data_IF_879064642322
#
_entry.id   IF_879064642322
#
_cell.length_a   1.000
_cell.length_b   1.000
_cell.length_c   1.000
_cell.angle_alpha   90.00
_cell.angle_beta   90.00
_cell.angle_gamma   90.00
#
_symmetry.space_group_name_H-M   'P 1'
#
loop_
_entity.id
_entity.type
_entity.pdbx_description
1 polymer ?
#
# COMPACT_ATOMS: atom_id res chain seq x y z
N UNK A 1 -25.57 -0.32 3.83
CA UNK A 1 -27.17 -0.11 3.86
C UNK A 1 -27.56 1.00 4.82
N UNK A 2 -27.23 2.39 4.96
CA UNK A 2 -28.15 2.91 6.53
C UNK A 2 -29.58 2.94 6.13
N UNK A 3 -30.84 2.83 6.99
CA UNK A 3 -31.87 2.49 6.83
C UNK A 3 -32.18 3.81 6.86
N UNK A 4 -33.18 4.10 5.09
CA UNK A 4 -34.30 4.98 5.22
C UNK A 4 -35.65 4.51 5.60
N UNK A 5 -35.73 4.92 6.51
CA UNK A 5 -37.72 4.64 7.45
C UNK A 5 -37.93 5.52 6.74
N UNK A 6 -38.82 4.28 6.44
CA UNK A 6 -40.37 4.73 5.85
C UNK A 6 -41.27 4.65 6.31
N UNK A 7 -42.50 6.28 6.02
CA UNK A 7 -43.46 6.21 6.68
C UNK A 7 -45.29 6.34 5.26
N UNK A 8 -45.50 5.44 5.52
CA UNK A 8 -46.53 5.60 4.15
C UNK A 8 -47.57 6.91 4.54
N UNK A 9 -47.99 7.51 3.56
CA UNK A 9 -48.26 8.52 2.91
C UNK A 9 -49.96 8.32 3.83
N UNK A 10 -50.02 10.22 4.81
CA UNK A 10 -51.37 10.83 5.13
C UNK A 10 -51.87 11.85 4.41
N UNK A 11 -52.54 12.11 3.39
CA UNK A 11 -52.73 13.70 3.12
C UNK A 11 -52.78 14.62 3.83
N UNK A 12 -52.05 16.12 3.35
CA UNK A 12 -52.47 17.15 3.51
C UNK A 12 -51.71 18.28 2.24
N UNK A 13 -52.13 19.27 1.91
CA UNK A 13 -51.35 20.16 0.99
C UNK A 13 -50.10 20.67 1.31
N UNK A 14 -48.85 20.67 0.66
CA UNK A 14 -47.62 21.73 1.24
C UNK A 14 -47.95 22.78 1.81
N UNK A 15 -47.97 23.32 3.07
CA UNK A 15 -47.32 24.71 3.40
C UNK A 15 -46.53 24.90 3.13
N UNK A 16 -45.79 25.94 2.61
CA UNK A 16 -44.53 26.70 2.43
C UNK A 16 -43.19 26.04 3.24
N UNK A 17 -41.91 25.52 2.41
CA UNK A 17 -40.87 24.86 2.70
C UNK A 17 -40.41 25.58 3.81
N UNK A 18 -40.21 25.01 5.44
CA UNK A 18 -39.77 25.32 6.36
C UNK A 18 -38.24 25.97 6.29
N UNK A 19 -37.64 27.12 6.28
CA UNK A 19 -36.36 27.61 5.60
C UNK A 19 -35.05 26.32 7.00
N UNK A 20 -35.03 25.74 6.37
CA UNK A 20 -34.04 24.48 7.00
C UNK A 20 -32.62 26.03 7.68
N UNK A 21 -32.52 25.82 9.06
CA UNK A 21 -31.43 26.09 9.22
C UNK A 21 -30.37 25.16 9.32
N UNK A 22 -28.79 25.37 8.30
CA UNK A 22 -27.90 24.58 8.23
C UNK A 22 -27.13 24.33 9.43
N UNK A 23 -28.35 24.39 11.02
CA UNK A 23 -27.40 23.81 12.19
C UNK A 23 -27.68 22.25 12.05
N UNK A 24 -26.85 21.34 11.40
CA UNK A 24 -27.23 19.90 11.64
C UNK A 24 -26.21 19.53 12.38
N UNK A 25 -26.45 18.72 13.56
CA UNK A 25 -25.16 17.62 13.88
C UNK A 25 -26.03 16.31 13.60
N UNK A 26 -25.68 16.39 12.21
CA UNK A 26 -26.31 15.27 11.04
C UNK A 26 -25.17 14.66 10.81
N UNK A 27 -25.04 13.41 11.10
CA UNK A 27 -24.47 11.97 10.33
C UNK A 27 -22.88 11.68 11.13
N UNK A 28 -22.55 12.25 12.53
CA UNK A 28 -21.49 11.98 12.53
C UNK A 28 -21.20 9.81 12.60
N UNK A 29 -21.61 9.44 11.56
CA UNK A 29 -21.32 7.85 10.89
C UNK A 29 -20.37 7.43 11.69
N UNK A 30 -19.50 6.17 12.49
CA UNK A 30 -18.86 5.36 13.20
C UNK A 30 -19.06 4.46 12.38
N UNK A 31 -19.77 4.28 11.31
CA UNK A 31 -19.88 3.03 10.92
C UNK A 31 -18.87 2.25 10.10
N UNK A 32 -18.66 0.72 9.89
CA UNK A 32 -17.71 -0.02 9.56
C UNK A 32 -17.69 0.08 8.22
N UNK A 33 -16.56 0.29 7.35
CA UNK A 33 -17.09 -0.06 6.23
C UNK A 33 -15.66 -0.76 5.10
N UNK A 34 -15.85 -1.42 4.83
CA UNK A 34 -14.45 -2.20 3.48
C UNK A 34 -14.88 -2.87 2.48
N UNK A 35 -13.96 -2.90 1.91
CA UNK A 35 -14.29 -3.45 0.28
C UNK A 35 -12.64 -4.01 -0.07
N UNK A 36 -13.15 -4.85 -1.42
CA UNK A 36 -11.65 -5.22 -1.83
C UNK A 36 -11.52 -4.20 -2.80
N UNK A 37 -10.18 -3.92 -3.10
CA UNK A 37 -9.83 -3.12 -4.50
C UNK A 37 -8.67 -3.78 -5.37
N UNK A 38 -8.40 -3.14 -6.24
CA UNK A 38 -7.32 -3.28 -7.56
C UNK A 38 -7.12 -2.21 -8.05
N UNK A 39 -6.43 -1.48 -7.65
CA UNK A 39 -5.77 -0.31 -8.10
C UNK A 39 -4.30 -0.25 -8.67
N UNK A 40 -3.96 0.92 -9.99
CA UNK A 40 -2.47 1.02 -10.20
C UNK A 40 -2.24 2.20 -9.87
N UNK A 41 -1.37 1.66 -9.01
CA UNK A 41 -0.63 2.77 -8.08
C UNK A 41 -0.23 3.96 -9.01
N UNK A 42 0.44 3.11 -10.63
CA UNK A 42 0.99 4.61 -11.16
C UNK A 42 -0.15 5.24 -11.77
N UNK A 43 -0.19 6.98 -11.26
CA UNK A 43 -0.92 7.67 -11.65
C UNK A 43 -2.27 7.61 -10.30
N UNK A 44 -2.37 6.53 -9.92
CA UNK A 44 -3.08 7.22 -8.47
C UNK A 44 -2.44 7.16 -7.55
N UNK A 45 -1.56 6.89 -6.80
CA UNK A 45 -0.85 6.67 -5.59
C UNK A 45 0.60 7.47 -6.13
N UNK A 46 0.96 7.54 -7.09
CA UNK A 46 2.78 8.37 -7.18
C UNK A 46 2.68 8.51 -9.03
N UNK A 47 3.17 9.43 -8.92
CA UNK A 47 4.03 9.66 -10.41
C UNK A 47 5.30 9.54 -11.01
N UNK A 48 5.67 8.80 -11.67
CA UNK A 48 7.50 8.68 -11.43
C UNK A 48 7.52 9.01 -13.32
N UNK A 49 8.76 9.75 -13.50
CA UNK A 49 9.03 9.96 -14.90
C UNK A 49 10.02 8.99 -15.21
N UNK A 50 10.53 7.27 -14.61
CA UNK A 50 11.29 6.41 -14.44
C UNK A 50 10.24 5.23 -15.09
N UNK A 51 8.90 5.20 -14.76
CA UNK A 51 8.21 4.19 -14.83
C UNK A 51 7.33 3.83 -15.83
N UNK A 52 7.42 3.00 -16.75
CA UNK A 52 7.12 2.52 -17.75
C UNK A 52 5.53 2.89 -17.75
N UNK A 53 4.49 3.36 -18.14
CA UNK A 53 3.36 3.24 -17.37
C UNK A 53 2.80 1.99 -18.11
N UNK A 54 3.28 1.03 -19.48
CA UNK A 54 2.27 -0.30 -19.75
C UNK A 54 3.34 -1.22 -18.28
N UNK A 55 3.41 -0.83 -17.31
CA UNK A 55 3.76 -1.87 -16.30
C UNK A 55 3.09 -1.20 -15.18
N UNK A 56 1.82 -1.81 -14.47
CA UNK A 56 0.89 -1.31 -13.96
C UNK A 56 1.40 -1.95 -12.59
N UNK A 57 1.67 -0.96 -11.45
CA UNK A 57 1.67 -1.67 -9.89
C UNK A 57 0.88 -1.81 -9.14
N UNK A 58 -0.27 -2.57 -9.69
CA UNK A 58 -1.48 -2.99 -8.96
C UNK A 58 -1.43 -3.03 -7.72
N UNK A 59 -1.66 -2.70 -6.73
CA UNK A 59 -2.24 -2.95 -5.39
C UNK A 59 -3.55 -3.92 -5.16
N UNK A 60 -3.49 -4.90 -5.05
CA UNK A 60 -4.50 -5.68 -4.98
C UNK A 60 -4.93 -6.51 -3.19
N UNK A 61 -5.75 -5.59 -2.79
CA UNK A 61 -5.94 -5.81 -1.07
C UNK A 61 -7.35 -5.75 -0.39
N UNK A 62 -7.87 -6.30 0.65
CA UNK A 62 -9.02 -6.05 1.20
C UNK A 62 -8.78 -4.76 2.46
N UNK A 63 -9.61 -4.01 2.25
CA UNK A 63 -9.45 -2.95 3.28
C UNK A 63 -10.79 -3.08 4.49
N UNK A 64 -10.28 -3.15 5.65
CA UNK A 64 -11.28 -2.85 6.90
C UNK A 64 -11.41 -1.99 7.30
N UNK A 65 -12.26 -0.75 7.72
CA UNK A 65 -12.19 0.31 8.05
C UNK A 65 -12.95 0.24 9.50
N UNK A 66 -12.50 -0.07 10.72
CA UNK A 66 -13.51 -0.09 12.00
C UNK A 66 -12.83 1.38 13.17
N UNK A 67 -13.86 1.64 12.98
CA UNK A 67 -13.96 3.50 13.89
C UNK A 67 -14.88 3.39 14.87
N UNK A 68 -14.40 4.31 16.36
CA UNK A 68 -15.58 4.38 18.08
C UNK A 68 -15.12 5.49 17.87
N UNK A 69 -15.71 7.08 17.63
CA UNK A 69 -15.59 8.28 18.62
C UNK A 69 -14.24 9.20 17.91
N UNK A 70 -13.15 8.86 18.66
CA UNK A 70 -11.97 9.75 17.92
C UNK A 70 -10.73 8.63 17.61
N UNK A 71 -11.39 7.36 17.91
CA UNK A 71 -10.23 6.47 17.53
C UNK A 71 -10.38 5.18 16.36
N UNK A 72 -9.55 4.60 15.98
CA UNK A 72 -10.00 2.85 15.27
C UNK A 72 -8.59 2.09 14.08
N UNK A 73 -9.09 1.87 13.68
CA UNK A 73 -8.34 0.77 13.03
C UNK A 73 -8.34 0.82 11.46
N UNK A 74 -7.73 1.11 10.50
CA UNK A 74 -7.57 0.33 9.23
C UNK A 74 -6.97 -0.86 8.89
N UNK A 75 -7.55 -1.89 8.61
CA UNK A 75 -6.82 -3.22 8.43
C UNK A 75 -6.89 -3.62 6.79
N UNK A 76 -5.42 -3.19 6.25
CA UNK A 76 -4.95 -3.65 5.32
C UNK A 76 -5.15 -5.52 5.42
N UNK A 77 -5.53 -6.12 4.49
CA UNK A 77 -5.33 -7.72 4.24
C UNK A 77 -5.29 -7.98 2.64
N UNK A 78 -3.44 -8.76 2.61
CA UNK A 78 -3.88 -8.85 1.41
C UNK A 78 -3.75 -10.77 1.58
N UNK A 79 -3.74 -11.31 0.59
CA UNK A 79 -3.80 -12.64 0.42
C UNK A 79 -2.25 -12.98 -0.32
N UNK A 80 -1.91 -14.09 -0.03
CA UNK A 80 -0.71 -14.94 -1.03
C UNK A 80 -1.01 -16.48 -1.68
N UNK A 81 -0.50 -16.54 -2.01
CA UNK A 81 -0.19 -18.20 -2.48
C UNK A 81 1.08 -18.44 -3.54
N UNK A 82 1.47 -19.41 -2.30
CA UNK A 82 3.12 -20.31 -2.90
C UNK A 82 2.98 -21.05 -4.00
N UNK A 83 3.81 -20.81 -5.19
CA UNK A 83 4.45 -21.58 -5.96
C UNK A 83 6.02 -22.02 -5.62
N UNK A 84 6.34 -23.11 -6.10
CA UNK A 84 7.41 -23.67 -5.85
C UNK A 84 8.03 -24.18 -6.91
N UNK A 85 9.09 -23.72 -7.83
CA UNK A 85 10.25 -24.28 -9.28
C UNK A 85 11.33 -24.29 -8.58
N UNK A 86 12.04 -24.71 -9.80
CA UNK A 86 13.49 -24.87 -9.78
C UNK A 86 14.43 -25.29 -8.24
N UNK A 87 13.18 -26.46 -7.73
CA UNK A 87 14.27 -27.30 -6.62
C UNK A 87 13.51 -26.81 -5.62
N UNK A 88 13.29 -25.68 -5.38
CA UNK A 88 12.74 -24.82 -4.06
C UNK A 88 11.58 -25.95 -3.39
N UNK A 89 12.28 -26.44 -2.04
CA UNK A 89 11.15 -27.66 -1.34
C UNK A 89 10.22 -26.87 -0.41
N UNK A 90 9.22 -27.63 -0.34
CA UNK A 90 7.71 -27.26 -0.05
C UNK A 90 7.28 -27.10 1.88
N UNK A 91 8.32 -27.78 2.16
CA UNK A 91 7.95 -28.02 3.41
C UNK A 91 8.54 -27.67 4.64
N UNK A 92 7.88 -27.66 5.97
CA UNK A 92 7.75 -26.97 7.18
C UNK A 92 9.20 -26.52 7.68
N UNK A 93 10.47 -27.34 7.43
CA UNK A 93 11.51 -27.29 7.53
C UNK A 93 12.39 -26.33 6.24
N UNK A 94 12.00 -26.52 4.84
CA UNK A 94 12.26 -25.95 3.70
C UNK A 94 12.02 -24.59 3.73
N UNK A 95 11.88 -24.34 2.09
CA UNK A 95 11.56 -22.86 1.63
C UNK A 95 10.25 -22.15 1.97
N UNK A 96 9.60 -23.25 1.90
CA UNK A 96 7.83 -22.36 2.13
C UNK A 96 7.92 -21.96 3.61
N UNK A 97 8.26 -22.70 4.58
CA UNK A 97 8.45 -21.64 5.75
C UNK A 97 9.63 -20.32 5.83
N UNK A 98 10.38 -20.50 5.43
CA UNK A 98 11.25 -19.49 5.16
C UNK A 98 10.64 -18.18 4.30
N UNK A 99 9.49 -18.17 3.58
CA UNK A 99 9.60 -17.79 2.66
C UNK A 99 8.29 -17.00 4.00
N UNK A 100 7.22 -17.63 3.85
CA UNK A 100 6.12 -17.48 4.72
C UNK A 100 6.50 -16.90 6.06
N UNK A 101 7.58 -16.89 6.38
CA UNK A 101 8.28 -16.06 7.79
C UNK A 101 8.89 -14.69 7.14
N UNK A 102 9.20 -14.81 5.97
CA UNK A 102 9.72 -13.22 5.76
C UNK A 102 8.74 -12.66 5.51
N UNK A 103 7.54 -13.27 5.03
CA UNK A 103 6.41 -12.31 4.50
C UNK A 103 5.55 -11.52 5.56
N UNK A 104 5.67 -12.83 6.83
CA UNK A 104 5.07 -11.85 7.88
C UNK A 104 5.82 -10.82 9.06
N UNK A 105 7.07 -11.28 8.77
CA UNK A 105 8.01 -10.04 9.31
C UNK A 105 7.69 -8.79 8.36
N UNK A 106 7.97 -8.92 7.07
CA UNK A 106 7.79 -8.00 5.74
C UNK A 106 6.65 -6.68 6.39
N UNK A 107 5.40 -7.73 6.44
CA UNK A 107 4.13 -6.88 7.26
C UNK A 107 4.26 -6.33 8.36
N UNK A 108 4.60 -7.27 9.57
CA UNK A 108 4.83 -6.53 10.66
C UNK A 108 6.47 -5.66 10.79
N UNK A 109 7.04 -5.56 9.58
CA UNK A 109 7.88 -3.98 9.50
C UNK A 109 7.50 -2.91 9.31
N UNK A 110 5.97 -3.24 8.28
CA UNK A 110 5.20 -1.84 7.69
C UNK A 110 4.52 -1.49 8.33
N UNK A 111 3.76 -2.49 9.21
CA UNK A 111 2.75 -2.36 10.43
C UNK A 111 3.70 -1.35 11.47
N UNK A 112 4.85 -1.96 11.80
CA UNK A 112 5.70 -1.04 12.86
C UNK A 112 5.77 -0.16 13.13
N UNK A 113 6.58 0.29 11.30
CA UNK A 113 6.79 1.84 10.72
C UNK A 113 5.48 2.73 10.41
N UNK A 114 4.41 1.78 10.37
CA UNK A 114 3.23 2.90 10.22
C UNK A 114 2.65 2.98 11.40
N UNK A 115 3.20 2.04 12.78
CA UNK A 115 2.76 2.72 14.24
C UNK A 115 2.92 4.23 14.25
N UNK A 116 3.92 4.88 13.50
CA UNK A 116 4.25 6.44 13.73
C UNK A 116 3.27 7.63 13.24
N UNK A 117 2.50 6.65 12.04
CA UNK A 117 1.53 7.05 11.32
C UNK A 117 0.03 6.84 11.80
N UNK A 118 -0.49 7.52 11.73
CA UNK A 118 -2.32 7.54 11.78
C UNK A 118 -2.92 7.66 10.13
N UNK A 119 -4.55 6.77 9.71
CA UNK A 119 -4.99 7.58 8.80
C UNK A 119 -6.48 8.57 9.86
N UNK A 120 -6.07 9.88 9.33
CA UNK A 120 -7.13 11.02 9.85
C UNK A 120 -8.42 11.24 9.24
N UNK A 121 -9.37 11.16 9.69
CA UNK A 121 -11.09 10.96 9.14
C UNK A 121 -11.59 12.21 9.95
N UNK A 122 -11.60 13.38 9.23
CA UNK A 122 -12.58 14.29 9.53
C UNK A 122 -13.46 14.57 8.37
N UNK A 123 -14.91 14.11 9.09
CA UNK A 123 -16.04 14.72 8.87
C UNK A 123 -16.60 15.75 9.39
N UNK A 124 -17.00 16.54 8.22
CA UNK A 124 -17.68 18.02 8.77
C UNK A 124 -18.83 17.57 9.98
N UNK A 125 -18.36 18.67 11.06
CA UNK A 125 -19.01 18.87 12.48
C UNK A 125 -18.91 17.42 13.21
N UNK A 126 -17.89 16.98 13.07
CA UNK A 126 -17.74 15.41 14.02
C UNK A 126 -16.26 16.13 13.90
N UNK A 127 -16.09 15.09 15.41
CA UNK A 127 -14.46 14.99 15.87
C UNK A 127 -13.87 14.27 15.15
N UNK A 128 -12.36 14.64 14.93
CA UNK A 128 -11.14 14.06 14.16
C UNK A 128 -11.06 12.61 14.83
N UNK A 129 -10.98 11.98 13.76
CA UNK A 129 -10.67 10.43 14.18
C UNK A 129 -9.21 10.09 13.70
N UNK A 130 -8.78 9.45 14.97
CA UNK A 130 -7.41 8.75 14.24
C UNK A 130 -6.89 7.33 14.19
N UNK A 131 -7.03 6.88 12.96
CA UNK A 131 -7.50 5.32 13.12
C UNK A 131 -5.91 4.47 12.99
N UNK A 132 -5.17 3.50 13.56
CA UNK A 132 -4.08 2.78 13.75
C UNK A 132 -4.33 2.38 12.14
N UNK A 133 -3.06 1.87 11.47
CA UNK A 133 -2.84 1.59 10.58
C UNK A 133 -2.52 -0.25 10.86
N UNK A 134 -3.08 -1.37 9.73
CA UNK A 134 -2.69 -2.44 10.58
C UNK A 134 -2.31 -3.30 9.61
N UNK A 135 -1.88 -3.87 8.93
CA UNK A 135 -1.32 -5.08 7.72
C UNK A 135 -1.63 -6.74 8.59
N UNK A 136 -2.19 -7.27 7.53
CA UNK A 136 -2.28 -8.46 7.99
C UNK A 136 -2.06 -9.39 6.14
N UNK A 137 -2.07 -10.38 6.51
CA UNK A 137 -1.91 -11.45 5.21
C UNK A 137 -1.85 -13.12 5.42
N UNK A 138 -2.50 -13.62 4.65
CA UNK A 138 -3.35 -15.00 4.81
C UNK A 138 -2.74 -15.53 3.43
N UNK A 139 -2.20 -17.02 3.44
CA UNK A 139 -2.04 -17.62 2.34
C UNK A 139 -3.60 -18.66 1.81
N UNK A 140 -3.67 -18.80 0.81
CA UNK A 140 -5.18 -19.06 0.09
C UNK A 140 -4.96 -19.81 -0.89
N UNK A 141 -5.27 -20.81 -1.03
CA UNK A 141 -5.73 -21.98 -2.59
C UNK A 141 -5.79 -21.75 -3.69
N UNK A 142 -6.77 -20.41 -3.84
CA UNK A 142 -7.05 -19.90 -4.73
C UNK A 142 -7.51 -18.09 -5.23
N UNK A 143 -6.72 -17.42 -6.24
CA UNK A 143 -7.71 -16.28 -6.55
C UNK A 143 -6.35 -15.37 -5.39
N UNK A 144 -5.32 -15.32 -5.05
CA UNK A 144 -4.67 -14.80 -4.12
C UNK A 144 -4.87 -12.94 -4.73
N UNK A 145 -4.34 -12.27 -3.44
CA UNK A 145 -3.85 -10.74 -4.02
C UNK A 145 -2.86 -10.59 -4.76
N UNK A 146 -1.69 -11.78 -4.07
CA UNK A 146 -0.38 -11.87 -4.89
C UNK A 146 0.10 -13.34 -4.86
N UNK A 147 0.26 -14.00 -6.45
CA UNK A 147 1.40 -15.21 -6.46
C UNK A 147 2.36 -15.11 -6.61
N UNK A 148 3.41 -16.06 -6.16
CA UNK A 148 4.55 -15.53 -5.38
C UNK A 148 4.88 -17.11 -5.92
N UNK A 149 5.84 -17.08 -6.89
CA UNK A 149 6.70 -18.34 -7.03
C UNK A 149 8.48 -18.02 -6.17
N UNK A 150 8.53 -19.43 -5.33
CA UNK A 150 9.36 -19.56 -4.88
C UNK A 150 10.24 -20.21 -5.78
N UNK A 151 11.12 -19.33 -5.98
CA UNK A 151 12.55 -20.20 -6.98
C UNK A 151 14.16 -21.16 -6.09
N UNK A 152 13.81 -21.56 -6.78
CA UNK A 152 15.25 -22.29 -5.67
C UNK A 152 16.38 -22.35 -7.04
N UNK A 153 16.88 -21.72 -7.64
CA UNK A 153 17.78 -21.46 -9.22
C UNK A 153 18.77 -21.42 -7.71
N UNK A 154 20.13 -21.98 -8.15
CA UNK A 154 21.07 -21.37 -7.59
C UNK A 154 21.84 -20.04 -7.76
N UNK A 155 22.13 -19.02 -7.04
CA UNK A 155 22.43 -18.30 -7.09
C UNK A 155 23.93 -18.36 -7.65
N UNK A 156 24.71 -17.19 -8.99
CA UNK A 156 25.73 -17.26 -9.45
C UNK A 156 26.36 -15.36 -9.10
N UNK A 157 27.49 -15.51 -8.41
CA UNK A 157 28.16 -14.20 -8.00
C UNK A 157 28.36 -13.10 -9.22
N UNK A 158 28.58 -13.99 -10.61
CA UNK A 158 29.12 -13.47 -11.65
C UNK A 158 27.58 -12.59 -12.46
N UNK A 159 26.50 -13.23 -11.84
CA UNK A 159 25.43 -12.84 -12.61
C UNK A 159 24.32 -13.20 -11.15
N UNK A 160 23.93 -12.02 -10.23
CA UNK A 160 23.65 -12.31 -9.23
C UNK A 160 21.71 -12.28 -9.32
N UNK A 161 20.72 -12.94 -9.20
CA UNK A 161 19.74 -13.57 -9.11
C UNK A 161 19.22 -12.76 -8.07
N UNK A 162 17.74 -11.85 -8.95
CA UNK A 162 17.24 -10.38 -8.49
C UNK A 162 15.48 -11.63 -8.61
N UNK A 163 15.27 -11.02 -7.04
CA UNK A 163 13.74 -11.18 -6.77
C UNK A 163 13.20 -9.95 -7.67
N UNK A 164 11.72 -10.62 -8.16
CA UNK A 164 11.15 -9.17 -8.91
C UNK A 164 9.27 -9.32 -8.64
N UNK A 165 9.15 -7.96 -8.80
CA UNK A 165 7.34 -8.28 -8.88
C UNK A 165 7.30 -7.86 -9.88
N UNK A 166 5.90 -8.46 -10.60
CA UNK A 166 5.56 -8.48 -12.02
C UNK A 166 3.93 -7.63 -11.74
N UNK A 167 3.68 -6.78 -12.52
CA UNK A 167 2.30 -5.88 -12.03
C UNK A 167 1.88 -5.53 -10.91
N UNK A 168 2.76 -5.57 -10.04
CA UNK A 168 2.16 -5.61 -8.24
C UNK A 168 1.71 -6.82 -8.01
N UNK A 169 1.36 -7.98 -8.61
CA UNK A 169 0.49 -8.97 -8.32
C UNK A 169 1.23 -10.35 -8.75
N UNK A 170 2.06 -10.29 -9.36
CA UNK A 170 3.37 -11.74 -9.22
C UNK A 170 4.32 -11.65 -8.72
N UNK A 171 5.04 -12.25 -8.34
CA UNK A 171 6.63 -12.34 -7.28
C UNK A 171 6.88 -13.58 -7.65
N UNK A 172 8.29 -13.35 -8.49
CA UNK A 172 9.27 -14.32 -8.77
C UNK A 172 10.21 -14.32 -7.00
N UNK A 173 10.19 -15.09 -6.43
CA UNK A 173 11.56 -15.09 -5.36
C UNK A 173 12.81 -15.76 -4.91
N UNK A 174 13.10 -15.46 -5.58
CA UNK A 174 14.37 -16.68 -5.30
C UNK A 174 15.59 -16.72 -4.05
N UNK A 175 14.92 -17.70 -3.55
CA UNK A 175 15.28 -18.14 -1.70
C UNK A 175 16.78 -18.46 -1.82
N UNK A 176 17.50 -18.59 -2.67
CA UNK A 176 18.61 -18.50 -2.84
C UNK A 176 20.00 -17.52 -2.93
N UNK A 177 19.30 -16.01 -3.17
CA UNK A 177 19.76 -15.09 -3.37
C UNK A 177 19.59 -13.97 -2.50
N UNK A 178 20.93 -13.15 -1.55
CA UNK A 178 20.88 -12.09 -1.12
C UNK A 178 20.50 -12.18 0.38
N UNK A 179 20.21 -11.02 0.77
CA UNK A 179 19.27 -10.70 1.79
C UNK A 179 17.21 -10.99 1.89
N UNK A 180 17.36 -11.87 2.09
CA UNK A 180 15.79 -12.83 2.24
C UNK A 180 14.66 -11.62 3.01
N UNK A 181 15.36 -11.31 3.83
CA UNK A 181 14.31 -10.61 4.56
C UNK A 181 14.31 -9.43 3.96
N UNK A 182 15.04 -8.07 3.85
CA UNK A 182 14.93 -7.24 2.84
C UNK A 182 14.49 -7.29 1.78
N UNK A 183 14.79 -8.28 0.84
CA UNK A 183 14.07 -8.12 -0.21
C UNK A 183 12.46 -8.98 -0.15
N UNK A 184 12.13 -9.26 0.59
CA UNK A 184 10.82 -10.10 1.05
C UNK A 184 10.05 -8.37 1.96
N UNK A 185 10.66 -7.04 2.28
CA UNK A 185 10.50 -6.35 2.68
C UNK A 185 10.24 -5.07 1.22
N UNK A 186 10.93 -5.42 0.59
CA UNK A 186 11.01 -4.33 -0.43
C UNK A 186 10.78 -4.68 -1.53
N UNK A 187 10.39 -6.00 -1.84
CA UNK A 187 9.61 -6.75 -3.42
C UNK A 187 7.68 -6.81 -2.47
N UNK A 188 7.89 -7.09 -1.53
CA UNK A 188 6.27 -6.41 -0.83
C UNK A 188 5.79 -5.14 -1.49
N UNK A 189 6.73 -3.72 -1.12
CA UNK A 189 6.29 -2.68 -0.97
C UNK A 189 5.48 -2.78 -2.97
N UNK A 190 6.32 -3.15 -3.36
CA UNK A 190 5.98 -2.74 -5.30
C UNK A 190 4.30 -3.53 -5.33
N UNK A 191 4.33 -4.37 -4.45
CA UNK A 191 3.02 -5.48 -4.32
C UNK A 191 2.04 -4.29 -3.50
N UNK A 192 2.33 -3.53 -2.68
CA UNK A 192 1.36 -2.17 -2.23
C UNK A 192 1.05 -0.90 -2.86
N UNK A 193 1.73 -1.47 -4.53
CA UNK A 193 1.43 -0.17 -6.01
C UNK A 193 2.38 0.99 -5.13
N UNK A 194 3.43 0.65 -4.51
CA UNK A 194 4.83 1.76 -4.06
C UNK A 194 5.69 1.40 -5.66
N UNK A 195 6.32 2.62 -6.04
CA UNK A 195 7.36 2.76 -6.95
C UNK A 195 8.40 1.97 -6.36
N UNK A 196 9.77 2.11 -6.98
CA UNK A 196 10.95 2.37 -6.95
C UNK A 196 11.76 3.61 -6.96
N UNK A 197 12.28 3.82 -5.55
CA UNK A 197 12.88 4.97 -5.55
C UNK A 197 14.17 5.45 -5.47
N UNK A 198 14.51 4.55 -7.08
CA UNK A 198 16.14 4.95 -7.44
C UNK A 198 15.71 4.78 -8.92
N UNK A 199 17.12 4.76 -9.51
CA UNK A 199 16.83 5.01 -11.28
C UNK A 199 18.09 4.15 -11.67
N UNK A 200 17.20 3.78 -12.86
CA UNK A 200 18.44 2.17 -13.07
C UNK A 200 19.14 2.65 -14.26
N UNK A 201 18.18 4.52 -14.93
CA UNK A 201 19.71 4.94 -16.37
C UNK A 201 19.99 5.83 -15.24
N UNK A 202 21.45 6.51 -15.94
CA UNK A 202 21.87 7.58 -15.84
C UNK A 202 22.14 8.50 -16.86
N UNK A 203 21.60 8.97 -18.05
CA UNK A 203 22.13 8.93 -19.00
C UNK A 203 21.64 11.08 -19.17
N UNK A 204 21.19 11.79 -17.81
CA UNK A 204 21.15 13.02 -17.74
C UNK A 204 21.22 13.87 -16.56
N UNK A 205 21.52 14.75 -16.68
CA UNK A 205 22.39 15.92 -15.69
C UNK A 205 21.03 16.03 -14.60
N UNK A 206 19.75 15.52 -14.81
CA UNK A 206 19.09 16.21 -13.46
C UNK A 206 18.31 15.01 -13.04
N UNK A 207 18.41 15.19 -11.85
CA UNK A 207 17.61 14.24 -10.70
C UNK A 207 16.46 14.34 -11.12
N UNK A 208 15.95 12.37 -11.17
CA UNK A 208 14.20 12.25 -11.58
C UNK A 208 13.67 12.83 -9.79
N UNK A 209 12.19 13.25 -10.60
CA UNK A 209 11.42 13.53 -9.16
C UNK A 209 10.61 12.40 -9.31
N UNK A 210 10.20 11.73 -8.18
CA UNK A 210 9.30 10.81 -8.11
C UNK A 210 7.66 12.28 -7.49
N UNK A 211 6.59 11.74 -7.81
CA UNK A 211 5.34 12.40 -6.63
C UNK A 211 4.40 11.17 -5.99
N UNK A 212 4.54 11.33 -4.99
CA UNK A 212 3.50 10.77 -4.32
C UNK A 212 2.07 11.26 -3.98
N UNK A 213 1.01 11.00 -3.93
CA UNK A 213 -0.06 11.43 -4.25
C UNK A 213 -0.35 11.90 -2.72
N UNK A 214 -0.95 12.98 -2.59
CA UNK A 214 -1.76 12.73 -1.11
C UNK A 214 -3.50 12.49 -1.38
N UNK A 215 -4.46 12.23 -0.73
CA UNK A 215 -5.43 11.75 -0.47
C UNK A 215 -5.93 13.01 -0.63
N UNK A 216 -5.71 13.72 0.90
CA UNK A 216 -6.70 15.38 1.28
C UNK A 216 -5.04 15.71 1.97
N UNK A 217 -4.12 15.29 1.38
CA UNK A 217 -2.75 15.84 2.07
C UNK A 217 -2.32 16.15 0.44
N UNK A 218 -1.12 17.29 0.65
CA UNK A 218 -0.62 17.57 -0.52
C UNK A 218 0.37 16.90 -1.08
N UNK A 219 0.60 16.52 -2.20
CA UNK A 219 1.41 15.81 -3.12
C UNK A 219 3.08 16.26 -2.21
N UNK A 220 3.69 14.68 -2.31
CA UNK A 220 5.02 15.03 -1.58
C UNK A 220 5.93 14.28 -2.94
N UNK A 221 6.76 15.20 -2.89
CA UNK A 221 7.69 15.05 -4.29
C UNK A 221 9.07 14.72 -3.38
N UNK A 222 9.64 13.55 -3.98
CA UNK A 222 10.84 13.21 -3.82
C UNK A 222 11.76 13.22 -4.70
N UNK A 223 13.11 13.76 -4.52
CA UNK A 223 13.89 14.21 -5.78
C UNK A 223 15.04 12.70 -5.42
N UNK A 224 15.33 12.28 -6.94
CA UNK A 224 15.70 11.08 -6.22
C UNK A 224 17.27 11.26 -6.96
N UNK A 225 18.18 11.37 -5.97
CA UNK A 225 19.44 11.36 -5.78
C UNK A 225 20.61 10.70 -6.83
N UNK A 226 21.40 10.96 -7.61
CA UNK A 226 22.30 10.62 -8.40
C UNK A 226 23.11 10.15 -7.23
N UNK A 227 23.61 8.78 -7.25
CA UNK A 227 23.78 7.93 -6.04
C UNK A 227 25.43 8.48 -6.05
N UNK A 228 26.10 8.71 -4.86
CA UNK A 228 27.30 8.63 -4.62
C UNK A 228 28.44 7.93 -4.56
N UNK A 229 27.47 6.12 -4.50
CA UNK A 229 27.87 5.24 -4.74
C UNK A 229 28.06 4.12 -5.94
N UNK A 230 29.27 4.01 -6.46
CA UNK A 230 29.31 3.46 -7.58
C UNK A 230 28.56 2.27 -7.63
N UNK A 231 28.21 1.14 -8.26
CA UNK A 231 27.43 0.43 -8.45
C UNK A 231 28.21 -0.57 -8.08
N UNK A 232 28.04 -2.05 -7.25
CA UNK A 232 29.36 -2.95 -7.48
C UNK A 232 29.29 -3.73 -8.62
N UNK A 233 28.47 -3.85 -9.44
CA UNK A 233 28.73 -4.24 -11.09
C UNK A 233 28.22 -2.47 -11.59
N UNK A 234 29.10 -2.67 -12.68
CA UNK A 234 28.66 -1.21 -13.59
C UNK A 234 27.41 -1.71 -14.11
N UNK A 235 26.76 -2.65 -14.84
CA UNK A 235 25.65 -2.79 -14.90
C UNK A 235 24.37 -2.76 -14.16
N UNK A 236 24.68 -2.88 -12.74
CA UNK A 236 23.91 -2.69 -11.94
C UNK A 236 23.89 -0.80 -11.40
N UNK A 237 22.58 -1.04 -9.88
CA UNK A 237 22.33 0.39 -9.78
C UNK A 237 22.62 0.76 -8.32
N UNK A 238 22.90 2.22 -8.10
CA UNK A 238 23.63 2.54 -6.77
C UNK A 238 22.44 3.80 -6.69
N UNK A 239 22.13 4.03 -5.38
CA UNK A 239 20.85 5.16 -4.88
C UNK A 239 21.23 5.18 -3.64
N UNK A 240 21.30 6.51 -3.36
CA UNK A 240 21.67 6.96 -1.81
C UNK A 240 20.08 7.63 -1.14
N UNK A 241 18.65 7.16 -1.58
CA UNK A 241 17.65 7.57 -1.06
C UNK A 241 17.34 6.24 -0.25
N UNK A 242 17.69 6.62 1.49
CA UNK A 242 17.35 5.81 2.07
C UNK A 242 16.02 5.66 2.49
N UNK A 243 15.31 5.24 2.14
CA UNK A 243 14.16 4.20 2.48
C UNK A 243 14.09 2.74 2.18
N UNK A 244 13.38 2.09 2.84
CA UNK A 244 13.48 0.54 2.37
C UNK A 244 13.46 0.57 0.85
N UNK A 245 12.67 1.29 -0.19
CA UNK A 245 12.43 1.54 -1.26
C UNK A 245 14.05 1.90 -1.89
N UNK A 246 15.11 1.82 -1.49
CA UNK A 246 16.04 2.51 -1.42
C UNK A 246 17.19 2.10 -0.62
N UNK A 247 17.72 0.80 -0.55
CA UNK A 247 18.32 -0.80 -0.10
C UNK A 247 19.25 0.61 0.72
N UNK A 248 20.65 -0.16 1.78
CA UNK A 248 21.07 -0.23 2.66
C UNK A 248 20.38 -0.35 3.48
N UNK A 249 19.89 -1.31 3.80
CA UNK A 249 19.34 -2.17 5.78
C UNK A 249 18.48 -0.80 5.57
N UNK A 250 18.01 0.69 5.38
CA UNK A 250 17.59 1.42 6.21
C UNK A 250 16.12 1.11 5.95
N UNK A 251 15.96 1.24 7.30
CA UNK A 251 14.34 0.66 7.61
C UNK A 251 13.09 1.64 7.71
N UNK A 252 13.77 2.98 7.63
CA UNK A 252 13.22 4.48 7.40
C UNK A 252 11.82 4.29 6.32
N UNK A 253 10.58 4.45 7.01
CA UNK A 253 9.52 4.60 6.20
C UNK A 253 9.07 6.13 6.70
N UNK A 254 9.04 6.53 5.35
CA UNK A 254 8.50 8.08 5.58
C UNK A 254 6.68 7.85 5.59
N UNK A 255 5.97 9.21 5.58
CA UNK A 255 4.71 9.62 5.75
C UNK A 255 4.30 8.77 4.16
N UNK A 256 5.08 9.50 3.06
CA UNK A 256 4.57 9.41 2.11
C UNK A 256 3.76 7.85 1.50
N UNK A 257 4.78 7.07 2.22
CA UNK A 257 4.81 5.33 1.91
C UNK A 257 3.18 5.34 2.10
N UNK A 258 2.90 5.73 2.94
CA UNK A 258 1.05 5.06 3.65
C UNK A 258 0.57 6.29 2.58
N UNK A 259 0.67 6.78 2.29
CA UNK A 259 -0.82 7.55 0.84
C UNK A 259 -1.77 7.04 0.21
N UNK A 260 -1.08 6.22 0.04
CA UNK A 260 -2.41 5.33 -0.96
C UNK A 260 -3.35 4.43 0.37
N UNK A 261 -2.96 4.45 1.62
CA UNK A 261 -4.08 3.65 2.66
C UNK A 261 -4.99 4.71 2.73
N UNK A 262 -4.54 6.00 2.85
CA UNK A 262 -5.44 7.44 2.88
C UNK A 262 -6.19 7.86 1.26
N UNK A 263 -6.22 6.88 0.62
CA UNK A 263 -6.32 7.25 -0.71
C UNK A 263 -7.41 5.98 -0.65
N UNK A 264 -7.34 4.85 -0.56
CA UNK A 264 -8.22 3.74 -0.30
C UNK A 264 -9.07 4.04 0.78
N UNK A 265 -9.11 4.26 1.81
CA UNK A 265 -9.57 4.56 2.70
C UNK A 265 -10.94 6.28 2.45
N UNK A 266 -10.49 7.08 1.33
CA UNK A 266 -11.22 7.92 1.48
C UNK A 266 -12.07 7.23 0.07
N UNK A 267 -11.73 6.64 -0.89
CA UNK A 267 -13.00 5.98 -1.94
C UNK A 267 -13.70 4.93 -1.27
N UNK A 268 -13.30 4.21 -0.34
CA UNK A 268 -14.39 3.37 0.57
C UNK A 268 -15.19 4.10 1.23
N UNK A 269 -15.27 5.45 2.42
CA UNK A 269 -15.89 6.00 2.68
C UNK A 269 -16.43 6.96 1.86
N UNK A 270 -15.92 7.16 0.73
CA UNK A 270 -17.05 7.91 -0.50
C UNK A 270 -18.27 6.98 -1.05
N UNK A 271 -17.72 5.83 -1.38
CA UNK A 271 -18.80 4.72 -1.62
C UNK A 271 -19.79 4.64 -0.91
N UNK A 272 -19.67 4.59 0.61
CA UNK A 272 -20.91 4.54 2.10
C UNK A 272 -21.38 6.12 1.85
N UNK A 273 -21.20 7.12 1.12
CA UNK A 273 -21.69 8.42 1.18
C UNK A 273 -21.32 8.92 2.32
N UNK A 274 -20.17 8.78 2.95
CA UNK A 274 -19.03 9.80 3.99
C UNK A 274 -18.50 11.04 2.96
N UNK A 275 -18.81 11.87 3.43
CA UNK A 275 -17.89 12.78 2.81
C UNK A 275 -16.98 13.45 3.98
N UNK A 276 -15.73 13.06 3.69
CA UNK A 276 -14.63 12.89 4.77
C UNK A 276 -13.38 13.71 4.06
N UNK A 277 -12.09 14.45 4.80
CA UNK A 277 -11.12 14.70 4.39
C UNK A 277 -10.46 13.65 5.33
N UNK A 278 -9.47 12.80 4.28
CA UNK A 278 -8.78 11.57 4.68
C UNK A 278 -7.04 11.99 4.44
N UNK A 279 -6.31 11.70 5.61
CA UNK A 279 -5.00 11.74 5.15
C UNK A 279 -3.79 11.09 6.36
N UNK A 280 -3.06 11.36 5.80
CA UNK A 280 -1.88 10.60 6.96
C UNK A 280 -1.35 12.07 7.90
N UNK A 281 -1.25 11.31 9.33
CA UNK A 281 -0.64 12.35 10.36
C UNK A 281 0.02 11.56 11.36
#
# INVERSE_FOLDING_TARGET
>A
MCATTGTTPSGTPPGSPPGGSSGGTGLCCDCPAEDDFTTDGNGTYYSSPMDDPSWPLNNKAHIKIERSGKTGTVTVTKTFKLSYTNGAETDEAGNGTIVKNAISKAFGTWESKAGSYKIQVEQPGCPKQKLKIKFKSNEVASAPDIAIDVDGTADDPADPLRSYVEEGTAMTFYVTAGDIEWTMIHELGHTLGLPDEYSYDRPTNTAPVLTYKGASDPDESVTLSASAIPPDDPAQFAFDNTTVMGQDSDTTHPKYLYYWIAIEVDRILRSEGVIAVVKVV
#
